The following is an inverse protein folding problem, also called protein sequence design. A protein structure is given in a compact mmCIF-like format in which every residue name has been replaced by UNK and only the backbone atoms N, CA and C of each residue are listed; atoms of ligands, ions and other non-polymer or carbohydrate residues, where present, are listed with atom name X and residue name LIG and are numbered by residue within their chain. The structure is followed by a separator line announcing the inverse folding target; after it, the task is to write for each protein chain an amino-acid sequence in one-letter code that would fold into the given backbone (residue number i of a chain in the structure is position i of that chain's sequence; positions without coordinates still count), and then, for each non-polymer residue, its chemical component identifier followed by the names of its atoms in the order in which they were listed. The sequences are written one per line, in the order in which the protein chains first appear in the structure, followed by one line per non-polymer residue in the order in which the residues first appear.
data_IF_826363775589
#
_entry.id   IF_826363775589
#
_cell.length_a   1.000
_cell.length_b   1.000
_cell.length_c   1.000
_cell.angle_alpha   90.00
_cell.angle_beta   90.00
_cell.angle_gamma   90.00
#
_symmetry.space_group_name_H-M   'P 1'
#
loop_
_entity.id
_entity.type
_entity.pdbx_description
1 polymer ?
#
# COMPACT_ATOMS: atom_id res chain seq x y z
N UNK A 1 18.77 10.57 18.73
CA UNK A 1 18.38 11.68 19.60
C UNK A 1 19.44 11.03 20.70
N UNK A 2 19.85 11.81 22.11
CA UNK A 2 21.23 11.14 23.13
C UNK A 2 20.27 10.85 24.25
N UNK A 3 20.39 10.13 25.17
CA UNK A 3 19.75 10.34 26.62
C UNK A 3 20.28 11.18 27.31
N UNK A 4 19.67 11.86 28.02
CA UNK A 4 20.22 12.65 28.91
C UNK A 4 21.19 11.47 30.28
N UNK A 5 21.05 10.82 30.28
CA UNK A 5 21.39 9.89 32.04
C UNK A 5 22.50 9.30 31.08
N UNK A 6 23.25 8.73 30.11
CA UNK A 6 24.83 8.06 29.77
C UNK A 6 25.08 8.33 28.50
N UNK A 7 24.50 9.50 27.83
CA UNK A 7 24.98 9.96 26.37
C UNK A 7 24.49 8.61 25.24
N UNK A 8 24.24 7.90 25.56
CA UNK A 8 23.78 6.57 24.60
C UNK A 8 22.92 7.21 23.42
N UNK A 9 22.54 6.26 22.37
CA UNK A 9 21.04 6.96 21.87
C UNK A 9 19.87 6.70 21.99
N UNK A 10 18.92 7.17 22.52
CA UNK A 10 17.63 6.60 22.50
C UNK A 10 16.69 6.49 21.05
N UNK A 11 16.22 5.47 21.29
CA UNK A 11 14.77 4.84 19.97
C UNK A 11 13.58 5.20 20.30
N UNK A 12 13.17 5.10 19.69
CA UNK A 12 11.50 5.11 19.61
C UNK A 12 10.53 4.03 19.93
N UNK A 13 9.72 3.60 21.28
CA UNK A 13 9.21 2.52 21.72
C UNK A 13 7.75 2.77 21.31
N UNK A 14 7.18 1.40 20.31
CA UNK A 14 6.09 1.89 20.04
C UNK A 14 4.97 1.21 21.44
N UNK A 15 5.25 0.57 22.36
CA UNK A 15 4.13 0.64 23.16
C UNK A 15 4.08 1.40 24.45
N UNK A 16 5.16 2.16 24.43
CA UNK A 16 5.36 3.47 25.93
C UNK A 16 4.60 4.89 24.53
N UNK A 17 4.59 4.98 23.56
CA UNK A 17 4.91 6.14 22.88
C UNK A 17 6.07 7.11 23.22
N UNK A 18 6.87 6.71 23.38
CA UNK A 18 7.98 7.44 23.75
C UNK A 18 9.46 7.20 23.10
N UNK A 19 10.46 7.79 24.04
CA UNK A 19 11.71 7.35 23.62
C UNK A 19 12.39 6.14 24.45
N UNK A 20 13.37 5.11 24.28
CA UNK A 20 13.53 4.07 25.25
C UNK A 20 15.16 3.88 25.42
N UNK A 21 16.18 4.30 25.82
CA UNK A 21 17.43 4.18 25.93
C UNK A 21 18.02 2.53 26.14
N UNK A 22 18.24 2.37 25.12
CA UNK A 22 18.09 0.77 25.03
C UNK A 22 19.42 0.60 26.06
N UNK A 23 20.98 1.22 26.51
CA UNK A 23 22.06 1.24 27.41
C UNK A 23 21.40 1.12 28.49
N UNK A 24 21.04 2.11 29.09
CA UNK A 24 20.28 2.56 31.00
C UNK A 24 18.95 2.25 30.86
N UNK A 25 18.11 2.27 30.20
CA UNK A 25 16.63 2.07 30.45
C UNK A 25 15.67 2.94 30.61
N UNK A 26 16.61 5.02 30.37
CA UNK A 26 15.68 5.71 30.61
C UNK A 26 14.38 6.16 29.28
N UNK A 27 13.73 6.46 30.06
CA UNK A 27 12.46 6.31 29.14
C UNK A 27 12.61 8.50 29.43
N UNK A 28 12.00 8.60 27.87
CA UNK A 28 11.45 10.25 27.88
C UNK A 28 9.66 9.82 27.14
N UNK A 29 8.68 10.56 27.58
CA UNK A 29 7.83 10.31 27.13
C UNK A 29 7.61 11.49 25.81
N UNK A 30 6.86 11.03 24.81
CA UNK A 30 6.46 11.83 23.77
C UNK A 30 4.95 12.33 24.40
N UNK A 31 4.90 13.39 24.04
CA UNK A 31 3.34 14.28 23.50
C UNK A 31 2.61 13.22 23.04
N UNK A 32 2.06 13.05 22.89
CA UNK A 32 0.56 12.54 22.18
C UNK A 32 0.16 13.70 21.31
N UNK A 33 -0.13 14.20 20.58
CA UNK A 33 -1.36 14.92 20.13
C UNK A 33 -2.69 14.98 20.41
N UNK A 34 -3.16 15.64 20.62
CA UNK A 34 -4.72 15.34 20.91
C UNK A 34 -5.55 14.77 19.84
N UNK A 35 -6.21 13.90 20.11
CA UNK A 35 -7.34 13.35 19.08
C UNK A 35 -7.59 14.69 18.40
N UNK A 36 -7.82 14.54 17.03
CA UNK A 36 -9.01 15.39 15.92
C UNK A 36 -7.82 16.38 15.71
N UNK A 37 -6.70 16.65 16.02
CA UNK A 37 -5.58 17.75 15.92
C UNK A 37 -5.24 17.44 14.40
N UNK A 38 -6.10 18.55 13.29
CA UNK A 38 -5.73 18.53 11.91
C UNK A 38 -4.67 18.75 11.36
N UNK A 39 -3.86 17.99 10.81
CA UNK A 39 -2.22 18.96 10.07
C UNK A 39 -2.28 19.33 9.23
N UNK A 40 -2.30 20.60 9.53
CA UNK A 40 -2.89 21.67 8.06
C UNK A 40 -1.96 21.33 6.85
N UNK A 41 -2.62 22.01 5.90
CA UNK A 41 -1.81 21.58 4.47
C UNK A 41 -0.92 22.60 3.68
N UNK A 42 -0.24 22.54 3.09
CA UNK A 42 0.82 23.04 2.35
C UNK A 42 0.26 23.75 1.18
N UNK A 43 0.35 24.89 0.94
CA UNK A 43 0.11 25.31 -0.29
C UNK A 43 1.56 24.80 -1.59
N UNK A 44 0.97 24.24 -2.70
CA UNK A 44 1.67 23.29 -3.20
C UNK A 44 2.38 24.62 -4.58
N UNK A 45 2.17 25.81 -4.91
CA UNK A 45 2.94 26.80 -5.01
C UNK A 45 4.13 27.19 -4.45
N UNK A 46 4.00 27.08 -3.34
CA UNK A 46 4.67 27.59 -2.82
C UNK A 46 5.84 26.81 -2.45
N UNK A 47 5.27 25.29 -2.00
CA UNK A 47 6.77 24.75 -2.20
C UNK A 47 7.32 24.02 -3.44
N UNK A 48 6.79 24.47 -4.75
CA UNK A 48 7.60 24.40 -6.08
C UNK A 48 8.36 25.57 -5.83
N UNK A 49 8.30 26.90 -5.38
CA UNK A 49 9.14 27.91 -5.39
C UNK A 49 10.35 28.04 -4.28
N UNK A 50 10.43 27.01 -3.47
CA UNK A 50 10.84 26.94 -2.23
C UNK A 50 10.56 26.01 -1.05
N UNK A 51 10.39 24.69 -1.08
CA UNK A 51 10.03 23.83 0.32
C UNK A 51 11.13 23.96 1.15
N UNK A 52 10.66 23.96 2.70
CA UNK A 52 11.51 23.18 3.80
C UNK A 52 12.41 22.18 3.77
N UNK A 53 13.53 22.17 3.85
CA UNK A 53 13.91 20.90 3.71
C UNK A 53 15.08 20.28 5.55
N UNK A 54 14.32 21.16 6.03
CA UNK A 54 14.64 21.57 7.44
C UNK A 54 13.98 19.88 8.23
N UNK A 55 14.97 18.38 8.14
CA UNK A 55 13.94 17.65 9.14
C UNK A 55 13.74 17.71 10.63
N UNK A 56 14.57 18.92 10.64
CA UNK A 56 14.76 18.72 12.82
C UNK A 56 15.59 17.99 13.44
N UNK A 57 16.10 16.87 12.12
CA UNK A 57 17.26 15.77 12.42
C UNK A 57 18.29 15.96 11.67
N UNK A 58 19.72 15.13 12.00
CA UNK A 58 20.23 15.35 10.88
C UNK A 58 20.34 13.55 10.14
N UNK A 59 20.17 13.67 8.87
CA UNK A 59 19.87 12.35 8.36
C UNK A 59 20.89 11.39 7.63
N UNK A 60 21.34 10.61 7.45
CA UNK A 60 22.23 9.46 6.06
C UNK A 60 21.46 8.74 4.98
N UNK A 61 21.47 9.47 4.14
CA UNK A 61 20.29 9.10 2.66
C UNK A 61 21.80 8.00 2.29
N UNK A 62 21.26 6.78 2.21
CA UNK A 62 21.90 5.37 1.94
C UNK A 62 20.98 4.85 1.00
N UNK A 63 21.62 4.18 -0.63
CA UNK A 63 21.10 3.62 -1.22
C UNK A 63 21.49 2.15 -0.90
N UNK A 64 20.55 1.32 -0.91
CA UNK A 64 21.21 -0.47 -1.20
C UNK A 64 21.38 -0.49 -2.23
N UNK A 65 22.67 -1.61 -2.04
CA UNK A 65 23.49 -1.87 -3.60
C UNK A 65 22.93 -3.20 -4.37
N UNK A 66 21.53 -3.78 -3.19
CA UNK A 66 21.17 -5.36 -4.08
C UNK A 66 19.49 -4.52 -4.79
N UNK A 67 19.10 -3.83 -4.24
CA UNK A 67 17.60 -3.62 -4.34
C UNK A 67 17.60 -1.87 -4.91
N UNK A 68 18.37 -1.21 -4.69
CA UNK A 68 17.88 -0.01 -5.38
C UNK A 68 17.61 1.12 -4.21
N UNK A 69 17.09 0.47 -3.87
CA UNK A 69 16.12 1.30 -2.40
C UNK A 69 17.42 2.61 -1.38
N UNK A 70 16.54 3.54 -1.69
CA UNK A 70 17.05 4.87 -0.84
C UNK A 70 16.27 4.98 0.61
N UNK A 71 17.15 5.23 1.33
CA UNK A 71 16.86 5.00 2.79
C UNK A 71 17.03 6.22 3.72
N UNK A 72 16.31 6.50 4.72
CA UNK A 72 17.52 7.80 5.84
C UNK A 72 17.15 6.99 7.21
N UNK A 73 18.73 7.27 7.33
CA UNK A 73 19.03 6.43 9.02
C UNK A 73 19.25 7.19 9.74
N UNK A 74 19.62 7.30 11.01
CA UNK A 74 20.43 7.70 11.52
C UNK A 74 21.82 7.76 11.84
N UNK A 75 21.88 9.18 12.00
CA UNK A 75 23.48 9.66 11.88
C UNK A 75 24.78 8.66 12.55
N UNK A 76 24.11 7.84 13.50
CA UNK A 76 24.75 7.12 14.66
C UNK A 76 24.53 5.44 14.12
N UNK A 77 23.91 5.04 13.70
CA UNK A 77 23.97 3.98 12.68
C UNK A 77 24.91 4.04 11.17
N UNK A 78 25.69 2.14 12.07
CA UNK A 78 26.98 1.85 11.39
C UNK A 78 26.44 1.33 10.71
N UNK A 79 25.89 0.08 10.62
CA UNK A 79 25.22 -1.17 9.64
C UNK A 79 23.90 -1.62 10.00
N UNK A 80 23.25 -2.19 8.88
CA UNK A 80 21.55 -2.23 9.05
C UNK A 80 21.24 -3.07 8.16
N UNK A 81 20.68 -3.70 7.90
CA UNK A 81 19.74 -4.41 7.04
C UNK A 81 18.70 -4.35 5.99
N UNK A 82 18.75 -3.99 4.78
CA UNK A 82 17.98 -3.58 4.12
C UNK A 82 16.41 -3.98 4.43
N UNK A 83 15.48 -3.08 4.45
CA UNK A 83 13.96 -3.40 5.30
C UNK A 83 13.48 -4.27 4.03
N UNK A 84 13.51 -3.52 2.82
CA UNK A 84 13.40 -4.75 1.65
C UNK A 84 13.82 -5.74 0.71
N UNK A 85 15.27 -5.92 1.01
CA UNK A 85 15.97 -7.10 0.25
C UNK A 85 16.66 -8.20 1.09
N UNK A 86 16.27 -7.57 2.39
CA UNK A 86 17.51 -8.04 3.78
C UNK A 86 18.73 -8.27 3.88
N UNK A 87 19.53 -7.32 2.85
CA UNK A 87 20.77 -7.41 2.04
C UNK A 87 21.70 -6.60 3.73
N UNK A 88 22.47 -6.72 3.98
CA UNK A 88 23.54 -6.04 4.85
C UNK A 88 23.97 -4.23 4.18
N UNK A 89 23.92 -3.45 5.01
CA UNK A 89 24.03 -2.18 4.09
C UNK A 89 25.13 -1.85 5.29
N UNK A 90 26.38 -1.07 4.89
CA UNK A 90 27.50 -0.37 5.44
C UNK A 90 27.28 1.16 5.66
N UNK A 91 27.25 1.79 6.10
CA UNK A 91 26.67 3.44 6.40
C UNK A 91 27.98 3.68 5.91
N UNK A 92 27.76 4.93 4.75
CA UNK A 92 28.53 5.76 4.67
C UNK A 92 28.26 7.25 5.17
N UNK A 93 29.57 8.02 6.00
CA UNK A 93 29.13 9.04 6.63
C UNK A 93 28.92 10.46 5.87
N UNK A 94 28.25 10.04 4.55
CA UNK A 94 27.69 11.41 3.52
C UNK A 94 26.56 11.77 4.15
N UNK A 95 26.60 13.30 4.55
CA UNK A 95 25.06 14.09 4.76
C UNK A 95 24.80 14.35 3.42
N UNK A 96 23.63 14.16 3.38
CA UNK A 96 22.95 13.79 1.79
C UNK A 96 21.77 14.84 2.11
N UNK A 97 21.22 16.01 0.96
CA UNK A 97 20.05 16.70 0.97
C UNK A 97 18.99 15.52 1.25
N UNK A 98 18.20 15.34 2.37
CA UNK A 98 17.08 14.87 2.68
C UNK A 98 15.51 15.52 1.56
N UNK A 99 15.94 16.16 0.94
CA UNK A 99 14.95 16.71 -0.36
C UNK A 99 13.82 17.55 0.58
N UNK A 100 12.62 18.16 0.42
CA UNK A 100 11.35 18.40 1.08
C UNK A 100 11.21 17.35 2.42
N UNK A 101 10.93 18.15 3.56
CA UNK A 101 10.44 17.72 4.76
C UNK A 101 8.95 17.44 5.26
N UNK A 102 9.32 16.36 5.59
CA UNK A 102 7.61 16.04 5.93
C UNK A 102 6.90 17.14 6.75
N UNK A 103 5.87 17.25 6.37
CA UNK A 103 4.88 17.73 7.64
C UNK A 103 3.67 17.09 8.03
N UNK A 104 3.75 16.30 7.96
CA UNK A 104 2.46 15.28 8.66
C UNK A 104 3.19 14.18 8.95
N UNK A 105 2.84 13.08 9.63
CA UNK A 105 3.51 11.71 9.69
C UNK A 105 2.21 10.72 11.00
N UNK A 106 2.15 9.41 10.40
CA UNK A 106 1.64 8.82 11.23
C UNK A 106 2.17 7.64 12.13
N UNK A 107 1.72 7.78 13.70
CA UNK A 107 2.84 7.03 14.37
C UNK A 107 2.57 5.29 14.33
N UNK A 108 3.56 4.78 14.66
CA UNK A 108 3.91 3.19 15.39
C UNK A 108 2.73 3.51 16.01
N UNK A 109 1.81 2.35 16.08
CA UNK A 109 1.10 1.81 16.85
C UNK A 109 1.00 0.42 17.32
N UNK A 110 1.45 -0.55 16.31
CA UNK A 110 1.26 -2.08 16.77
C UNK A 110 2.61 -2.49 16.55
N UNK A 111 3.24 -3.37 17.43
CA UNK A 111 4.46 -3.50 18.12
C UNK A 111 4.82 -4.57 17.06
N UNK A 112 6.09 -4.75 17.40
CA UNK A 112 6.89 -6.02 16.51
C UNK A 112 6.22 -7.33 16.74
N UNK A 113 5.91 -7.84 18.11
CA UNK A 113 5.21 -8.70 18.91
C UNK A 113 3.87 -8.99 17.96
N UNK A 114 3.03 -7.74 18.34
CA UNK A 114 1.76 -8.14 17.77
C UNK A 114 1.18 -8.50 16.59
N UNK A 115 2.04 -7.46 15.25
CA UNK A 115 2.25 -8.10 14.05
C UNK A 115 2.50 -9.67 13.78
N UNK A 116 3.39 -10.29 14.31
CA UNK A 116 4.22 -11.68 14.35
C UNK A 116 2.80 -12.10 14.64
N UNK A 117 1.86 -12.14 15.87
CA UNK A 117 1.15 -12.99 16.29
C UNK A 117 0.12 -12.47 15.33
N UNK A 118 -0.28 -11.62 14.40
CA UNK A 118 -1.18 -11.41 13.53
C UNK A 118 -1.09 -11.89 11.99
N UNK A 119 -0.01 -12.09 11.55
CA UNK A 119 1.09 -13.14 10.64
C UNK A 119 0.79 -14.64 10.89
N UNK A 120 0.74 -14.97 12.15
CA UNK A 120 0.54 -16.58 11.92
C UNK A 120 -0.64 -16.23 12.29
N UNK A 121 -1.70 -15.70 12.38
CA UNK A 121 -3.52 -16.06 13.07
C UNK A 121 -3.63 -16.06 11.04
N UNK A 122 -3.17 -14.72 10.60
CA UNK A 122 -3.84 -14.86 8.81
C UNK A 122 -3.44 -15.87 8.22
N UNK A 123 -2.03 -16.16 8.19
CA UNK A 123 -1.01 -17.21 7.70
C UNK A 123 -2.26 -18.72 7.82
N UNK A 124 -2.58 -18.91 9.22
CA UNK A 124 -3.23 -20.27 9.47
C UNK A 124 -3.70 -20.70 8.04
N UNK A 125 -4.97 -19.93 8.06
CA UNK A 125 -6.44 -19.46 7.17
C UNK A 125 -5.56 -19.52 5.53
N UNK A 126 -4.46 -19.50 5.03
CA UNK A 126 -4.23 -19.40 3.48
C UNK A 126 -3.89 -20.68 3.55
N UNK A 127 -5.37 -21.56 2.55
CA UNK A 127 -5.32 -22.76 2.50
C UNK A 127 -4.77 -23.24 1.23
N UNK A 128 -4.29 -21.88 0.36
CA UNK A 128 -4.01 -22.76 -1.29
C UNK A 128 -2.15 -22.78 -0.76
N UNK A 129 -1.91 -22.17 0.34
CA UNK A 129 -0.33 -22.44 0.90
C UNK A 129 0.53 -24.09 1.33
N UNK A 130 1.06 -23.69 0.82
CA UNK A 130 1.72 -25.18 1.66
C UNK A 130 1.61 -25.19 3.40
N UNK A 131 1.68 -26.78 3.88
CA UNK A 131 1.62 -26.18 5.28
C UNK A 131 2.46 -25.97 5.86
N UNK A 132 3.87 -26.39 5.72
CA UNK A 132 5.19 -26.02 6.30
C UNK A 132 5.04 -24.19 5.73
N UNK A 133 4.67 -23.14 5.07
CA UNK A 133 4.84 -22.12 5.21
C UNK A 133 3.89 -21.50 5.82
N UNK A 134 2.54 -21.83 6.26
CA UNK A 134 1.17 -21.94 6.84
C UNK A 134 1.71 -22.04 8.61
N UNK A 135 2.65 -23.33 8.75
CA UNK A 135 2.73 -23.28 10.41
C UNK A 135 4.36 -23.47 10.59
N UNK A 136 4.77 -23.43 9.88
CA UNK A 136 6.24 -23.09 10.29
C UNK A 136 6.91 -21.92 10.63
N UNK A 137 8.01 -21.92 11.16
CA UNK A 137 8.34 -20.03 11.86
C UNK A 137 9.13 -19.82 10.03
N UNK A 138 8.81 -18.90 9.55
CA UNK A 138 8.98 -19.13 8.42
C UNK A 138 9.17 -17.17 8.01
N UNK A 139 8.48 -16.60 9.14
CA UNK A 139 8.81 -14.99 9.15
C UNK A 139 9.71 -14.93 9.43
N UNK A 140 10.79 -13.83 8.76
CA UNK A 140 12.31 -13.45 8.96
C UNK A 140 11.82 -12.21 10.17
N UNK A 141 13.06 -11.28 10.01
CA UNK A 141 13.13 -10.64 11.31
C UNK A 141 11.82 -9.75 10.43
N UNK A 142 11.25 -9.03 11.31
CA UNK A 142 10.02 -7.72 10.55
C UNK A 142 11.32 -6.48 11.25
N UNK A 143 11.13 -5.35 10.27
CA UNK A 143 11.70 -4.07 10.42
C UNK A 143 11.19 -3.28 9.62
N UNK A 144 10.87 -2.37 10.91
CA UNK A 144 10.02 -1.18 10.82
C UNK A 144 10.53 -0.27 9.60
N UNK A 145 10.13 0.69 8.67
CA UNK A 145 10.14 1.74 8.37
C UNK A 145 9.09 2.22 7.94
N UNK A 146 8.92 3.96 7.51
CA UNK A 146 8.52 4.79 7.25
C UNK A 146 8.71 5.06 5.58
N UNK A 147 7.16 4.55 4.70
CA UNK A 147 7.40 4.67 3.19
C UNK A 147 6.51 6.29 3.25
N UNK A 148 7.07 7.42 2.25
CA UNK A 148 6.86 8.47 1.65
C UNK A 148 5.58 8.72 1.17
N UNK A 149 5.03 9.23 1.60
CA UNK A 149 3.23 9.49 0.34
C UNK A 149 2.96 11.09 0.23
N UNK A 150 2.45 11.59 -0.41
CA UNK A 150 2.16 12.88 -0.62
C UNK A 150 0.08 13.05 -1.01
N UNK A 151 -0.24 13.77 -0.35
CA UNK A 151 -2.05 13.72 0.22
C UNK A 151 -1.87 14.88 -0.73
N UNK A 152 -2.81 15.28 -1.70
CA UNK A 152 -3.25 16.37 -2.87
C UNK A 152 -4.81 16.65 -2.14
N UNK A 153 -4.99 18.24 -1.99
CA UNK A 153 -6.52 18.62 -2.02
C UNK A 153 -6.58 19.65 -3.02
N UNK A 154 -7.59 19.89 -3.75
CA UNK A 154 -7.79 20.99 -4.94
C UNK A 154 -9.69 21.27 -5.10
N UNK A 155 -9.73 22.11 -5.81
CA UNK A 155 -10.79 22.87 -6.09
C UNK A 155 -10.85 22.32 -7.36
N UNK A 156 -11.78 21.53 -8.01
CA UNK A 156 -11.58 21.10 -9.42
C UNK A 156 -13.25 22.11 -9.99
N UNK A 157 -12.87 22.10 -11.03
CA UNK A 157 -13.89 22.62 -12.24
C UNK A 157 -13.86 21.70 -12.95
N UNK A 158 -14.90 20.17 -13.30
CA UNK A 158 -15.09 19.61 -14.68
C UNK A 158 -16.04 20.15 -15.26
N UNK A 159 -15.30 20.47 -16.43
CA UNK A 159 -16.30 20.49 -17.88
C UNK A 159 -16.48 19.31 -18.70
N UNK A 160 -17.43 18.56 -19.02
CA UNK A 160 -18.21 17.45 -19.36
C UNK A 160 -18.61 17.45 -20.52
N UNK A 161 -18.90 16.48 -21.50
CA UNK A 161 -19.87 15.95 -22.16
C UNK A 161 -19.47 14.70 -22.90
N UNK A 162 -20.78 13.85 -23.17
CA UNK A 162 -20.47 12.93 -23.04
C UNK A 162 -22.37 11.83 -23.96
N UNK A 163 -22.34 10.85 -23.84
CA UNK A 163 -23.72 10.18 -23.85
C UNK A 163 -23.58 9.33 -22.63
N UNK A 164 -25.11 9.40 -22.15
CA UNK A 164 -25.39 8.79 -21.04
C UNK A 164 -26.80 7.97 -21.07
N UNK A 165 -26.49 6.92 -20.26
CA UNK A 165 -27.07 5.82 -20.83
C UNK A 165 -28.02 6.01 -19.03
N UNK A 166 -29.34 5.55 -19.37
CA UNK A 166 -29.78 5.46 -18.40
C UNK A 166 -31.10 3.98 -18.83
N UNK A 167 -31.09 3.09 -17.54
CA UNK A 167 -31.39 1.55 -17.48
C UNK A 167 -32.41 1.48 -17.04
N UNK A 168 -33.51 1.38 -17.92
CA UNK A 168 -34.68 0.92 -17.14
C UNK A 168 -35.18 -1.19 -17.56
N UNK A 169 -35.39 -1.51 -16.44
CA UNK A 169 -35.96 -2.63 -16.46
C UNK A 169 -37.41 -2.79 -16.66
N UNK A 170 -37.66 -3.54 -18.38
CA UNK A 170 -38.74 -3.95 -18.44
C UNK A 170 -39.08 -5.49 -18.86
N UNK A 171 -39.89 -6.19 -17.23
CA UNK A 171 -39.94 -7.57 -17.15
C UNK A 171 -38.77 -8.25 -17.18
N UNK A 172 -38.06 -9.27 -17.70
CA UNK A 172 -37.03 -10.03 -17.83
C UNK A 172 -35.84 -9.40 -18.71
N UNK A 173 -36.28 -8.50 -19.36
CA UNK A 173 -35.09 -7.59 -20.36
C UNK A 173 -34.74 -6.05 -19.66
N UNK A 174 -33.58 -5.31 -20.14
CA UNK A 174 -33.09 -4.71 -19.93
C UNK A 174 -33.03 -3.13 -20.77
N UNK A 175 -33.15 -2.41 -20.69
CA UNK A 175 -33.39 -1.57 -22.23
C UNK A 175 -32.72 -0.23 -21.55
N UNK A 176 -31.58 -0.12 -22.37
CA UNK A 176 -30.75 1.65 -21.95
C UNK A 176 -31.24 2.35 -23.11
N UNK A 177 -31.48 3.64 -22.81
CA UNK A 177 -31.74 4.84 -23.18
C UNK A 177 -30.46 5.87 -23.25
N UNK A 178 -30.04 6.47 -24.55
CA UNK A 178 -28.93 7.18 -24.57
C UNK A 178 -29.51 8.38 -24.82
N UNK A 179 -29.08 9.29 -24.05
CA UNK A 179 -28.93 10.87 -23.80
C UNK A 179 -27.84 11.73 -23.71
N UNK A 180 -27.57 12.23 -24.86
CA UNK A 180 -26.24 13.35 -24.66
C UNK A 180 -26.53 14.34 -23.90
N UNK A 181 -25.41 14.69 -22.64
CA UNK A 181 -25.26 15.56 -21.92
C UNK A 181 -23.76 16.36 -22.15
N UNK A 182 -24.30 17.38 -21.41
CA UNK A 182 -22.38 18.61 -20.89
C UNK A 182 -23.00 19.04 -19.97
N UNK A 183 -21.88 19.43 -18.99
CA UNK A 183 -22.58 20.26 -17.88
C UNK A 183 -21.02 20.45 -17.22
N UNK A 184 -21.22 21.46 -16.22
CA UNK A 184 -20.00 22.00 -15.35
C UNK A 184 -20.05 21.65 -13.83
N UNK A 185 -19.29 21.14 -13.30
CA UNK A 185 -19.12 20.63 -11.75
C UNK A 185 -18.29 20.97 -11.49
N UNK A 186 -18.32 21.52 -10.05
CA UNK A 186 -17.82 21.93 -9.14
C UNK A 186 -17.37 20.99 -8.04
N UNK A 187 -16.53 20.73 -7.91
CA UNK A 187 -16.14 19.50 -7.06
C UNK A 187 -14.70 19.83 -6.18
N UNK A 188 -14.71 19.34 -4.63
CA UNK A 188 -13.29 19.01 -3.81
C UNK A 188 -12.53 17.65 -4.10
N UNK A 189 -11.55 17.83 -4.32
CA UNK A 189 -10.96 16.73 -4.28
C UNK A 189 -9.91 16.34 -2.87
N UNK A 190 -10.42 15.85 -1.92
CA UNK A 190 -10.19 15.69 -0.67
C UNK A 190 -9.36 14.59 -0.74
N UNK A 191 -7.93 14.96 0.05
CA UNK A 191 -7.06 13.71 0.55
C UNK A 191 -6.87 12.81 -0.47
N UNK A 192 -6.39 13.04 -1.90
CA UNK A 192 -6.14 12.48 -2.76
C UNK A 192 -4.64 11.89 -2.49
N UNK A 193 -4.51 10.58 -2.47
CA UNK A 193 -2.99 10.29 -1.97
C UNK A 193 -2.07 9.35 -2.81
N UNK A 194 -1.20 9.66 -3.12
CA UNK A 194 0.31 9.35 -3.98
C UNK A 194 1.01 8.49 -3.22
N UNK A 195 1.82 7.83 -3.45
CA UNK A 195 2.80 6.57 -3.00
C UNK A 195 3.69 7.41 -3.72
N UNK A 196 4.72 8.01 -2.61
CA UNK A 196 6.39 8.93 -2.89
C UNK A 196 7.50 8.24 -3.42
N UNK A 197 7.26 6.76 -3.37
CA UNK A 197 8.11 6.02 -3.46
C UNK A 197 7.97 5.24 -4.62
N UNK A 198 8.92 5.25 -6.23
CA UNK A 198 8.57 4.78 -7.53
C UNK A 198 8.34 3.27 -7.35
N UNK A 199 9.11 2.61 -6.29
CA UNK A 199 9.49 0.98 -6.05
C UNK A 199 8.12 0.63 -5.87
N UNK A 200 7.44 1.14 -4.69
CA UNK A 200 6.38 1.00 -4.41
C UNK A 200 4.67 1.14 -5.02
N UNK A 201 5.02 2.76 -5.98
CA UNK A 201 3.63 3.16 -6.12
C UNK A 201 2.56 1.96 -6.93
N UNK A 202 3.11 0.97 -7.33
CA UNK A 202 2.58 0.12 -8.04
C UNK A 202 2.50 -1.45 -7.13
N UNK A 203 3.05 -1.45 -6.22
CA UNK A 203 3.30 -2.72 -5.07
C UNK A 203 2.03 -2.89 -4.88
N UNK A 204 1.33 -4.10 -4.69
CA UNK A 204 -0.22 -4.59 -4.38
C UNK A 204 -0.09 -4.55 -2.91
N UNK A 205 1.02 -5.42 -2.41
CA UNK A 205 1.36 -5.92 -1.14
C UNK A 205 1.28 -4.12 -0.16
N UNK A 206 2.06 -3.80 -0.06
CA UNK A 206 2.05 -2.17 -0.26
C UNK A 206 0.97 -1.48 0.24
N UNK A 207 0.21 -1.31 -1.16
CA UNK A 207 -0.97 -0.15 -1.27
C UNK A 207 -2.22 -0.83 -0.46
N UNK A 208 -2.19 -2.26 -0.07
CA UNK A 208 -3.28 -3.05 0.58
C UNK A 208 -3.37 -2.56 2.37
N UNK A 209 -1.82 -2.35 2.64
CA UNK A 209 -1.26 -1.92 4.36
C UNK A 209 -1.31 -0.13 4.51
N UNK A 210 -1.34 0.55 3.78
CA UNK A 210 -0.64 1.75 3.78
C UNK A 210 -2.12 2.66 3.70
N UNK A 211 -3.18 2.69 3.53
CA UNK A 211 -4.35 3.26 3.57
C UNK A 211 -4.90 3.97 4.85
N UNK A 212 -4.76 5.23 4.93
CA UNK A 212 -4.87 5.84 6.02
C UNK A 212 -5.95 6.93 5.44
N UNK A 213 -6.55 8.11 6.48
CA UNK A 213 -7.03 9.05 6.54
C UNK A 213 -6.94 10.12 6.72
N UNK A 214 -7.33 11.43 6.86
CA UNK A 214 -6.68 12.96 7.52
C UNK A 214 -6.34 12.23 8.96
N UNK A 215 -7.36 12.04 9.38
CA UNK A 215 -7.86 11.69 11.51
C UNK A 215 -6.42 11.13 11.69
N UNK A 216 -5.62 9.78 10.76
CA UNK A 216 -4.50 9.16 11.77
C UNK A 216 -3.20 10.11 11.42
N UNK A 217 -3.53 11.36 10.81
CA UNK A 217 -1.91 12.10 10.78
C UNK A 217 -1.75 13.16 11.86
N UNK A 218 -0.90 13.28 12.49
CA UNK A 218 0.13 14.12 13.33
C UNK A 218 1.03 14.78 12.62
N UNK A 219 0.92 16.17 13.33
CA UNK A 219 2.34 16.37 12.94
C UNK A 219 3.58 16.15 12.70
N UNK A 220 4.62 16.26 12.07
CA UNK A 220 5.56 15.65 11.90
C UNK A 220 6.42 15.84 13.47
N UNK A 221 6.87 14.84 13.63
CA UNK A 221 8.09 14.81 14.68
C UNK A 221 8.80 14.09 14.77
N UNK A 222 10.34 14.77 14.87
CA UNK A 222 11.63 14.38 14.95
C UNK A 222 11.73 12.73 14.99
N UNK A 223 11.54 13.14 16.78
CA UNK A 223 11.59 12.22 17.55
C UNK A 223 11.07 10.78 17.51
N UNK A 224 9.62 10.69 16.91
CA UNK A 224 8.97 9.56 16.54
C UNK A 224 9.68 8.69 15.45
N UNK A 225 10.74 9.16 14.90
CA UNK A 225 11.70 8.52 13.85
C UNK A 225 12.81 8.21 14.57
N UNK A 226 13.12 8.50 15.57
CA UNK A 226 14.69 7.32 16.48
C UNK A 226 14.67 6.24 16.46
N UNK A 227 15.60 5.85 15.53
CA UNK A 227 15.85 4.31 15.65
C UNK A 227 15.51 3.90 14.50
N UNK A 228 13.85 4.47 13.84
CA UNK A 228 13.36 3.96 12.50
C UNK A 228 14.15 4.30 11.16
N UNK A 229 14.26 3.88 10.32
CA UNK A 229 14.38 3.97 9.05
C UNK A 229 13.45 4.55 8.34
N UNK A 230 13.97 5.71 7.56
CA UNK A 230 12.32 6.35 6.12
C UNK A 230 12.87 6.25 5.00
N UNK A 231 12.24 6.12 4.45
CA UNK A 231 12.03 6.10 2.66
C UNK A 231 12.21 7.37 2.26
N UNK A 232 13.43 7.54 1.68
CA UNK A 232 13.45 8.91 0.50
C UNK A 232 12.41 8.99 -0.70
N UNK A 233 11.70 9.96 -0.47
CA UNK A 233 10.66 10.16 -1.92
C UNK A 233 11.86 9.96 -3.37
N UNK A 234 11.70 8.93 -4.18
CA UNK A 234 11.64 8.90 -5.17
C UNK A 234 10.52 9.78 -6.40
N UNK A 235 9.89 9.54 -6.06
CA UNK A 235 8.59 10.61 -6.86
C UNK A 235 8.24 12.35 -6.19
N UNK A 236 9.02 13.50 -6.69
CA UNK A 236 8.86 14.40 -6.04
C UNK A 236 7.22 14.80 -6.45
N UNK A 237 7.48 16.09 -5.37
CA UNK A 237 5.66 16.83 -5.45
C UNK A 237 5.27 17.09 -6.74
N UNK A 238 5.50 17.61 -8.05
CA UNK A 238 5.28 17.81 -9.07
C UNK A 238 4.84 16.53 -9.67
N UNK A 239 5.68 15.47 -9.98
CA UNK A 239 5.45 14.72 -10.64
C UNK A 239 4.65 13.60 -9.84
N UNK A 240 4.17 13.45 -8.51
CA UNK A 240 3.30 12.97 -8.08
C UNK A 240 1.93 13.20 -8.28
N UNK A 241 1.87 14.74 -8.09
CA UNK A 241 0.75 15.68 -8.66
C UNK A 241 0.57 15.19 -10.20
N UNK A 242 1.34 15.32 -11.11
CA UNK A 242 1.10 14.96 -12.78
C UNK A 242 0.26 13.19 -12.87
N UNK A 243 1.31 12.27 -11.71
CA UNK A 243 0.57 10.98 -11.74
C UNK A 243 -0.99 10.72 -11.40
N UNK A 244 -0.91 11.45 -10.24
CA UNK A 244 -2.45 11.95 -9.80
C UNK A 244 -3.48 12.03 -10.85
N UNK A 245 -2.70 13.30 -11.41
CA UNK A 245 -4.33 13.73 -13.05
C UNK A 245 -4.14 12.73 -13.67
N UNK A 246 -3.16 11.61 -14.47
CA UNK A 246 -2.99 11.00 -15.61
C UNK A 246 -3.46 9.80 -15.34
N UNK A 247 -3.39 8.86 -13.90
CA UNK A 247 -3.84 7.42 -13.58
C UNK A 247 -4.67 7.23 -12.59
N UNK A 248 -5.07 7.95 -12.22
CA UNK A 248 -5.75 8.11 -10.71
C UNK A 248 -7.06 8.74 -10.80
N UNK A 249 -7.28 10.22 -11.19
CA UNK A 249 -8.46 11.03 -11.29
C UNK A 249 -9.41 10.59 -12.31
N UNK A 250 -9.40 10.30 -13.63
CA UNK A 250 -10.05 9.55 -14.62
C UNK A 250 -11.21 8.72 -13.62
N UNK A 251 -11.08 8.23 -12.98
CA UNK A 251 -12.37 7.48 -11.90
C UNK A 251 -12.99 8.59 -11.24
N UNK A 252 -12.26 9.20 -10.83
CA UNK A 252 -13.13 10.67 -9.72
C UNK A 252 -13.94 10.74 -10.46
N UNK A 253 -13.19 11.54 -11.63
CA UNK A 253 -14.17 12.60 -12.91
C UNK A 253 -15.77 12.17 -13.71
N UNK A 254 -15.29 10.33 -13.59
CA UNK A 254 -16.18 9.77 -13.87
C UNK A 254 -17.50 9.49 -13.27
N UNK A 255 -17.21 9.35 -12.00
CA UNK A 255 -18.23 9.77 -10.88
C UNK A 255 -18.64 10.73 -10.76
N UNK A 256 -18.24 11.56 -10.45
CA UNK A 256 -18.66 13.34 -10.80
C UNK A 256 -19.44 13.55 -11.84
N UNK A 257 -19.03 13.30 -13.13
CA UNK A 257 -20.09 13.51 -14.07
C UNK A 257 -21.75 12.24 -13.57
N UNK A 258 -21.47 10.90 -13.42
CA UNK A 258 -22.47 9.79 -13.72
C UNK A 258 -23.26 10.63 -12.06
N UNK A 259 -22.50 11.71 -10.77
CA UNK A 259 -23.34 11.76 -9.56
C UNK A 259 -24.54 13.10 -10.18
N UNK A 260 -24.23 14.18 -11.88
CA UNK A 260 -24.76 14.79 -12.02
C UNK A 260 -25.93 14.54 -12.90
N UNK A 261 -25.27 13.43 -13.83
CA UNK A 261 -26.42 13.57 -14.82
C UNK A 261 -26.99 11.84 -14.03
N UNK A 262 -27.21 11.43 -13.27
CA UNK A 262 -27.62 10.15 -12.21
C UNK A 262 -27.87 8.92 -13.38
N UNK A 263 -26.76 9.23 -14.49
CA UNK A 263 -26.63 7.98 -15.57
C UNK A 263 -25.98 6.73 -14.84
N UNK A 264 -26.85 5.10 -15.63
CA UNK A 264 -26.07 4.23 -15.06
C UNK A 264 -24.38 3.94 -15.58
N UNK A 265 -24.45 4.23 -17.17
CA UNK A 265 -23.11 4.45 -18.05
C UNK A 265 -23.25 5.22 -18.43
N UNK A 266 -22.18 5.45 -19.49
CA UNK A 266 -21.28 6.29 -20.37
C UNK A 266 -20.59 5.71 -21.48
N UNK A 267 -20.95 6.57 -22.82
CA UNK A 267 -20.37 6.52 -23.86
C UNK A 267 -19.51 7.67 -24.56
N UNK A 268 -18.12 7.66 -25.29
CA UNK A 268 -17.67 8.99 -25.60
C UNK A 268 -17.75 10.30 -24.31
N UNK A 269 -17.37 10.08 -23.47
CA UNK A 269 -17.12 10.86 -22.40
C UNK A 269 -15.86 11.49 -22.41
N UNK A 270 -16.13 13.20 -22.64
CA UNK A 270 -14.53 13.63 -22.85
C UNK A 270 -15.02 14.82 -21.59
N UNK A 271 -13.81 15.14 -20.92
CA UNK A 271 -13.65 16.22 -19.83
C UNK A 271 -12.47 16.67 -19.64
N UNK A 272 -12.75 17.86 -19.22
CA UNK A 272 -11.48 18.89 -19.25
C UNK A 272 -11.71 19.55 -17.39
N UNK A 273 -10.61 19.46 -17.15
CA UNK A 273 -10.38 19.83 -15.26
C UNK A 273 -9.48 21.01 -15.39
N UNK A 274 -10.23 21.98 -14.63
CA UNK A 274 -8.79 22.89 -14.05
C UNK A 274 -9.28 22.98 -12.26
N UNK A 275 -7.81 22.81 -11.98
CA UNK A 275 -7.74 22.95 -10.64
C UNK A 275 -7.55 24.02 -10.14
N UNK A 276 -8.06 24.36 -9.04
CA UNK A 276 -7.20 25.86 -8.06
C UNK A 276 -7.71 25.11 -6.84
N UNK A 277 -6.51 26.44 -5.72
CA UNK A 277 -5.89 26.56 -4.41
C UNK A 277 -5.16 24.65 -3.88
N UNK A 278 -4.47 24.57 -4.64
CA UNK A 278 -3.84 23.05 -4.33
C UNK A 278 -3.11 23.41 -3.38
N UNK A 279 -3.56 22.49 -2.67
CA UNK A 279 -2.90 22.29 -1.34
C UNK A 279 -2.28 20.67 -1.59
N UNK A 280 -1.29 20.61 -0.29
CA UNK A 280 -0.72 19.10 -0.42
C UNK A 280 0.07 18.98 1.48
N UNK A 281 0.15 17.75 1.01
CA UNK A 281 0.78 17.60 2.83
C UNK A 281 1.88 16.23 2.44
N UNK A 282 3.11 15.75 2.66
CA UNK A 282 4.20 15.17 2.52
C UNK A 282 4.40 14.38 4.21
N UNK A 283 3.24 12.95 3.59
CA UNK A 283 3.30 12.07 5.07
C UNK A 283 4.67 11.12 5.24
N UNK A 284 4.55 10.44 6.02
CA UNK A 284 5.25 9.41 6.15
C UNK A 284 4.77 8.23 7.03
N UNK A 285 4.31 7.17 6.05
CA UNK A 285 3.24 6.13 6.45
C UNK A 285 3.90 5.15 7.41
N UNK A 286 3.91 4.65 8.31
CA UNK A 286 4.45 3.51 9.54
C UNK A 286 4.34 1.98 8.36
N UNK A 287 5.29 0.92 8.42
CA UNK A 287 4.95 -0.11 7.46
C UNK A 287 5.75 -0.81 8.42
N UNK A 288 5.43 -2.27 8.68
CA UNK A 288 6.55 -3.36 8.84
C UNK A 288 6.77 -4.11 7.70
N UNK A 289 7.84 -4.67 7.41
CA UNK A 289 8.28 -5.42 6.45
C UNK A 289 9.36 -6.38 7.14
N UNK A 290 8.96 -7.66 6.45
CA UNK A 290 9.41 -8.91 6.50
C UNK A 290 9.79 -9.70 5.00
N UNK A 291 10.62 -10.64 5.40
CA UNK A 291 10.62 -11.61 4.48
C UNK A 291 10.43 -13.13 4.79
N UNK A 292 9.65 -13.62 3.93
CA UNK A 292 9.20 -14.77 4.37
C UNK A 292 10.46 -16.14 3.37
N UNK A 293 11.25 -17.38 4.01
CA UNK A 293 12.13 -17.99 3.55
C UNK A 293 11.19 -18.71 3.28
N UNK A 294 11.08 -19.62 1.53
CA UNK A 294 10.10 -21.40 1.99
C UNK A 294 10.70 -21.29 0.54
N UNK A 295 11.80 -22.94 0.19
CA UNK A 295 11.77 -23.39 -1.25
C UNK A 295 12.93 -22.94 -1.91
N UNK A 296 13.70 -21.92 -1.03
CA UNK A 296 14.85 -21.23 -1.78
C UNK A 296 14.26 -19.94 -2.64
N UNK A 297 12.92 -19.39 -2.19
CA UNK A 297 12.99 -17.98 -2.38
C UNK A 297 12.04 -16.79 -0.86
N UNK A 298 12.43 -16.05 -1.35
CA UNK A 298 11.71 -14.95 -0.55
C UNK A 298 10.69 -14.41 -0.79
N UNK A 299 9.48 -14.29 0.10
CA UNK A 299 8.42 -13.92 -0.19
C UNK A 299 7.83 -12.81 0.80
N UNK A 300 7.57 -11.60 0.15
CA UNK A 300 7.27 -10.36 1.02
C UNK A 300 6.61 -10.39 1.93
N UNK A 301 6.34 -9.68 3.15
CA UNK A 301 5.16 -9.66 4.45
C UNK A 301 5.44 -8.37 4.51
N UNK A 302 4.03 -7.55 4.20
CA UNK A 302 4.29 -5.97 4.65
C UNK A 302 2.82 -5.93 6.07
N UNK A 303 3.02 -4.75 6.86
CA UNK A 303 2.02 -4.95 7.87
C UNK A 303 1.76 -3.48 8.16
N UNK A 304 0.60 -2.60 8.02
CA UNK A 304 0.63 -1.39 8.73
C UNK A 304 0.89 -1.41 10.13
N UNK A 305 2.39 -0.09 10.35
CA UNK A 305 2.56 0.45 11.62
C UNK A 305 1.51 0.99 12.80
N UNK A 306 0.08 1.45 12.13
CA UNK A 306 -1.03 2.26 12.52
C UNK A 306 -1.69 0.43 13.05
N UNK A 307 -2.42 -0.01 12.29
CA UNK A 307 -3.96 -0.88 12.64
C UNK A 307 -3.35 -2.07 12.59
N UNK A 308 -1.89 -2.51 11.89
CA UNK A 308 -1.63 -3.90 12.38
C UNK A 308 -2.24 -4.58 10.95
N UNK A 309 -3.11 -4.61 10.13
CA UNK A 309 -3.81 -4.75 8.38
C UNK A 309 -2.33 -5.39 7.85
N UNK A 310 -2.57 -6.51 7.70
CA UNK A 310 -1.00 -6.69 7.02
C UNK A 310 -1.20 -7.96 5.83
N UNK A 311 -0.58 -8.18 5.07
CA UNK A 311 -0.59 -8.82 3.87
C UNK A 311 0.85 -9.70 3.39
N UNK A 312 1.07 -10.72 2.68
CA UNK A 312 2.33 -11.13 2.41
C UNK A 312 1.87 -11.88 1.14
N UNK A 313 2.51 -11.99 0.27
CA UNK A 313 2.89 -12.91 -1.11
C UNK A 313 2.93 -14.49 -0.35
N UNK A 314 1.95 -15.29 -1.10
CA UNK A 314 2.27 -16.40 -0.76
C UNK A 314 2.63 -17.78 -1.77
N UNK A 315 3.42 -18.57 -1.46
CA UNK A 315 3.66 -19.92 -2.27
C UNK A 315 2.11 -21.13 -2.55
N UNK A 316 1.92 -21.02 -3.92
CA UNK A 316 1.42 -21.97 -4.08
C UNK A 316 1.45 -23.29 -3.81
N UNK A 317 0.62 -24.46 -3.51
CA UNK A 317 0.85 -25.67 -3.23
C UNK A 317 0.07 -25.97 -4.08
N UNK A 318 1.15 -26.91 -5.42
CA UNK A 318 0.83 -27.15 -6.19
C UNK A 318 -0.21 -28.81 -6.07
N UNK A 319 0.94 -29.18 -4.88
CA UNK A 319 -0.30 -30.71 -4.33
C UNK A 319 -1.42 -30.90 -4.19
N UNK A 320 -2.04 -29.32 -3.21
CA UNK A 320 -3.51 -28.80 -3.01
C UNK A 320 -4.58 -29.08 -4.27
N UNK A 321 -3.44 -27.66 -5.41
CA UNK A 321 -4.32 -27.77 -6.37
C UNK A 321 -4.82 -28.74 -7.45
N UNK A 322 -3.86 -29.49 -7.36
CA UNK A 322 -3.92 -31.04 -8.50
C UNK A 322 -4.73 -31.89 -7.45
N UNK A 323 -5.23 -31.98 -6.36
CA UNK A 323 -5.81 -32.29 -5.51
C UNK A 323 -7.38 -32.05 -5.46
N UNK A 324 -7.65 -30.81 -5.59
CA UNK A 324 -8.77 -30.03 -5.52
C UNK A 324 -9.25 -30.17 -6.90
N UNK A 325 -8.43 -30.34 -7.94
CA UNK A 325 -8.66 -30.67 -9.21
C UNK A 325 -9.16 -32.31 -9.95
N UNK A 326 -8.68 -32.70 -9.13
CA UNK A 326 -8.47 -34.10 -9.20
C UNK A 326 -10.37 -34.80 -8.01
N UNK A 327 -10.64 -33.95 -7.50
CA UNK A 327 -11.97 -34.30 -6.37
C UNK A 327 -12.81 -33.61 -7.12
N UNK A 328 -12.66 -32.76 -7.72
CA UNK A 328 -13.83 -31.81 -8.65
C UNK A 328 -14.12 -33.03 -10.02
N UNK A 329 -13.23 -33.66 -10.85
CA UNK A 329 -13.04 -34.16 -11.65
C UNK A 329 -13.73 -35.93 -11.47
N UNK A 330 -13.24 -36.54 -10.27
CA UNK A 330 -14.04 -37.26 -9.65
C UNK A 330 -15.35 -37.47 -10.04
N UNK A 331 -15.95 -36.36 -9.09
CA UNK A 331 -17.59 -35.66 -8.50
C UNK A 331 -18.19 -35.41 -10.18
N UNK A 332 -17.51 -34.98 -11.22
CA UNK A 332 -18.09 -34.93 -12.74
C UNK A 332 -18.36 -36.49 -13.12
N UNK A 333 -17.24 -36.67 -13.01
CA UNK A 333 -17.80 -38.34 -13.32
C UNK A 333 -18.77 -39.30 -12.92
N UNK A 334 -18.54 -39.31 -11.51
CA UNK A 334 -19.20 -39.93 -10.78
C UNK A 334 -20.87 -39.50 -10.58
N UNK A 335 -21.08 -37.70 -11.16
CA UNK A 335 -22.35 -37.60 -11.56
C UNK A 335 -22.87 -37.80 -12.77
N UNK A 336 -21.81 -38.19 -13.85
CA UNK A 336 -22.13 -39.05 -14.54
C UNK A 336 -23.10 -40.27 -14.90
N UNK A 337 -22.69 -41.20 -14.19
CA UNK A 337 -22.79 -42.50 -13.88
C UNK A 337 -23.99 -42.82 -13.00
N UNK A 338 -24.64 -41.80 -12.03
CA UNK A 338 -25.97 -41.61 -11.80
C UNK A 338 -26.96 -41.39 -11.72
N UNK A 339 -28.21 -41.97 -13.01
CA UNK A 339 -28.90 -41.59 -13.84
C UNK A 339 -30.01 -41.27 -12.97
N UNK A 340 -30.41 -42.00 -11.65
CA UNK A 340 -31.43 -41.80 -10.76
C UNK A 340 -31.00 -40.74 -9.78
N UNK A 341 -30.13 -39.86 -10.00
CA UNK A 341 -30.15 -38.56 -8.80
C UNK A 341 -30.29 -37.29 -10.03
N UNK A 342 -31.35 -37.05 -10.42
CA UNK A 342 -31.72 -36.27 -11.51
C UNK A 342 -31.67 -34.82 -10.82
N UNK A 343 -32.11 -34.60 -9.46
CA UNK A 343 -31.22 -33.21 -9.04
C UNK A 343 -29.94 -32.83 -8.74
N UNK A 344 -29.43 -33.76 -8.05
CA UNK A 344 -27.61 -33.39 -7.41
C UNK A 344 -26.76 -32.82 -8.93
N UNK A 345 -26.77 -33.39 -10.69
CA UNK A 345 -26.04 -33.31 -11.19
C UNK A 345 -26.26 -31.68 -11.43
N UNK A 346 -27.52 -31.78 -12.11
CA UNK A 346 -28.04 -30.51 -12.55
C UNK A 346 -27.79 -29.06 -11.06
N UNK A 347 -27.58 -28.81 -10.32
CA UNK A 347 -26.83 -28.17 -9.57
C UNK A 347 -25.53 -28.31 -9.22
N UNK A 348 -24.82 -29.50 -8.85
CA UNK A 348 -23.45 -29.94 -8.57
C UNK A 348 -22.99 -29.59 -9.85
N UNK A 349 -23.16 -30.07 -10.95
CA UNK A 349 -21.96 -29.65 -11.98
C UNK A 349 -21.81 -28.06 -12.52
N UNK A 350 -22.69 -27.22 -12.52
CA UNK A 350 -22.51 -25.90 -12.45
C UNK A 350 -22.14 -25.11 -11.65
N UNK A 351 -22.09 -25.63 -10.03
CA UNK A 351 -21.72 -25.28 -9.23
C UNK A 351 -19.91 -25.40 -9.28
N UNK A 352 -19.93 -26.76 -9.55
CA UNK A 352 -18.59 -27.32 -9.75
C UNK A 352 -17.71 -26.43 -10.88
N UNK A 353 -17.87 -25.93 -11.83
CA UNK A 353 -17.79 -25.78 -13.45
C UNK A 353 -17.46 -24.22 -12.57
N UNK A 354 -18.35 -23.51 -12.33
CA UNK A 354 -18.31 -22.06 -11.40
C UNK A 354 -17.30 -21.79 -10.67
N UNK A 355 -17.01 -22.88 -9.90
CA UNK A 355 -15.82 -22.90 -8.81
C UNK A 355 -14.75 -22.78 -9.01
N UNK A 356 -14.52 -23.67 -10.68
CA UNK A 356 -13.38 -24.06 -11.16
C UNK A 356 -13.27 -23.03 -12.19
N UNK A 357 -13.97 -22.40 -13.19
CA UNK A 357 -13.64 -21.23 -13.69
C UNK A 357 -13.08 -20.18 -12.34
N UNK A 358 -13.57 -20.16 -11.58
CA UNK A 358 -13.58 -18.70 -10.51
C UNK A 358 -12.16 -19.08 -10.27
N UNK A 359 -11.67 -20.25 -9.97
CA UNK A 359 -10.14 -21.17 -9.49
C UNK A 359 -9.54 -20.24 -10.60
N UNK A 360 -9.44 -21.23 -11.83
CA UNK A 360 -8.73 -21.09 -13.06
C UNK A 360 -8.04 -19.48 -12.97
N UNK A 361 -9.32 -18.70 -13.30
CA UNK A 361 -9.14 -16.74 -13.09
C UNK A 361 -8.04 -16.64 -12.16
N UNK A 362 -8.73 -17.07 -10.94
CA UNK A 362 -7.52 -16.49 -9.71
C UNK A 362 -6.03 -17.02 -9.96
N UNK A 363 -5.78 -18.32 -10.15
CA UNK A 363 -4.87 -18.91 -10.88
C UNK A 363 -3.98 -18.16 -11.84
N UNK A 364 -4.58 -18.01 -12.96
CA UNK A 364 -3.74 -17.45 -14.53
C UNK A 364 -3.29 -15.78 -13.90
N UNK A 365 -4.22 -15.49 -12.91
CA UNK A 365 -4.35 -14.07 -12.67
C UNK A 365 -2.65 -13.74 -11.48
N UNK A 366 -2.93 -15.07 -10.37
CA UNK A 366 -1.44 -15.19 -9.73
C UNK A 366 0.21 -15.62 -10.88
N UNK A 367 -0.06 -16.01 -11.41
CA UNK A 367 0.65 -16.90 -12.61
C UNK A 367 0.93 -15.35 -13.84
N UNK A 368 0.10 -14.77 -13.84
CA UNK A 368 0.16 -13.56 -14.70
C UNK A 368 1.47 -12.83 -13.68
N UNK A 369 0.86 -12.16 -12.56
CA UNK A 369 1.86 -11.26 -11.68
C UNK A 369 3.17 -12.02 -11.43
N UNK A 370 3.52 -13.66 -10.99
CA UNK A 370 4.46 -13.84 -11.19
C UNK A 370 5.37 -13.96 -12.17
N UNK A 371 5.08 -14.03 -13.31
CA UNK A 371 5.97 -13.85 -14.66
C UNK A 371 6.08 -12.52 -14.91
N UNK A 372 4.87 -11.57 -14.36
CA UNK A 372 5.58 -10.01 -14.63
C UNK A 372 6.93 -9.47 -13.51
N UNK A 373 6.62 -10.25 -12.03
CA UNK A 373 8.00 -9.93 -11.42
C UNK A 373 9.10 -10.64 -12.32
N UNK A 374 9.26 -11.93 -12.64
CA UNK A 374 9.97 -12.30 -13.40
C UNK A 374 10.80 -11.65 -14.63
N UNK A 375 9.78 -10.97 -15.42
CA UNK A 375 10.49 -10.47 -16.50
C UNK A 375 10.88 -8.88 -16.31
N UNK A 376 10.45 -8.73 -15.13
CA UNK A 376 10.55 -7.12 -14.42
C UNK A 376 12.07 -7.40 -13.88
N UNK A 377 12.87 -8.38 -13.21
CA UNK A 377 13.90 -8.80 -12.87
C UNK A 377 14.99 -9.27 -13.81
N UNK A 378 14.32 -9.78 -15.11
CA UNK A 378 15.13 -9.67 -16.53
C UNK A 378 15.70 -9.18 -17.30
N UNK A 379 15.33 -7.71 -17.46
CA UNK A 379 15.60 -6.59 -18.39
C UNK A 379 16.90 -6.01 -17.33
N UNK A 380 17.96 -5.70 -17.95
CA UNK A 380 19.31 -5.40 -18.06
C UNK A 380 19.03 -3.87 -17.64
N UNK A 381 19.58 -3.51 -16.37
CA UNK A 381 19.85 -2.11 -16.19
C UNK A 381 20.44 -1.18 -17.62
N UNK A 382 19.93 -0.22 -17.75
CA UNK A 382 20.61 1.01 -19.16
C UNK A 382 22.36 1.18 -18.74
#
# INVERSE_FOLDING_TARGET
MKCNNCGSTMTYDVASYGLVCDHCGAKKQLHKPEEGTLVGEMDFASAMRGAGTNWGVSRRLVTCKSCGASMLFDPEQMSELCPFCGSAIVLTPEEADCGIAPNAMIPFSITKEEVTKKFYRWNKFAFWSPEKFRKGKVLGNLTPIYIPYWTFDADAVITYSGEFGYTTEIGEDTKTTWHKRSGIIEKHLDDHTVCGSRKFANDKLLNSVTSFTARDLIPYTPDALAGMPAEMYTIGLDEAWKNAQNEQMGKWITRACYGDTTADCHNNLNYSVEFHNLAYRYVLVPVWLAGCKYGGKIYNVAASGHNGTGNCHRPLSVAKLVTVIAVIMACMILGMFIPYLNLVPALAVPLAIVAFVIYLAMFMKTLSEQRAEEAAKKEPEP
#
